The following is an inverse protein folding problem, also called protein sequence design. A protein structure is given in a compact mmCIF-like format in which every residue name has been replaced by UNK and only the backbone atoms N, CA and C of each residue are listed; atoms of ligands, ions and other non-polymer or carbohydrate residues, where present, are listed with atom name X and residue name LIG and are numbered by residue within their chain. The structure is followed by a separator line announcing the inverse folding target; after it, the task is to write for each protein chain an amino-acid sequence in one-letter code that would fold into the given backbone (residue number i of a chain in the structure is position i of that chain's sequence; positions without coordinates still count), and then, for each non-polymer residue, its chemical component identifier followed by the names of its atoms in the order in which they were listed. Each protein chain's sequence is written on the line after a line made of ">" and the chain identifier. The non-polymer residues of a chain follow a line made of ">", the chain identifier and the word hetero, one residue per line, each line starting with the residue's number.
data_IF_889066089091
#
_entry.id   IF_889066089091
#
_cell.length_a   1.000
_cell.length_b   1.000
_cell.length_c   1.000
_cell.angle_alpha   90.00
_cell.angle_beta   90.00
_cell.angle_gamma   90.00
#
_symmetry.space_group_name_H-M   'P 1'
#
loop_
_entity.id
_entity.type
_entity.pdbx_description
1 polymer ?
#
# COMPACT_ATOMS: atom_id res chain seq x y z
N UNK A 1 -9.55 -50.43 -9.49
CA UNK A 1 -8.91 -50.45 -7.84
C UNK A 1 -7.47 -49.87 -7.85
N UNK A 2 -6.92 -48.54 -7.84
CA UNK A 2 -5.63 -48.28 -8.17
C UNK A 2 -5.42 -47.17 -6.88
N UNK A 3 -3.78 -48.04 -6.34
CA UNK A 3 -4.06 -47.68 -4.79
C UNK A 3 -3.45 -45.80 -5.13
N UNK A 4 -3.90 -44.91 -4.20
CA UNK A 4 -3.52 -43.76 -4.15
C UNK A 4 -1.72 -44.19 -3.14
N UNK A 5 -1.03 -43.22 -3.69
CA UNK A 5 0.31 -42.99 -2.83
C UNK A 5 -0.27 -41.79 -2.44
N UNK A 6 0.08 -41.77 -0.87
CA UNK A 6 -0.02 -40.66 -0.47
C UNK A 6 1.38 -40.52 0.00
N UNK A 7 2.02 -39.09 -0.23
CA UNK A 7 3.29 -38.85 -0.52
C UNK A 7 3.30 -37.84 1.28
N UNK A 8 3.95 -38.09 2.13
CA UNK A 8 4.12 -37.27 3.40
C UNK A 8 5.20 -36.59 2.92
N UNK A 9 5.12 -35.26 3.12
CA UNK A 9 6.05 -34.54 2.56
C UNK A 9 6.75 -33.75 4.63
N UNK A 10 7.74 -34.62 5.09
CA UNK A 10 8.05 -34.46 6.19
C UNK A 10 9.17 -33.09 5.97
N UNK A 11 8.13 -32.14 7.01
CA UNK A 11 8.94 -30.28 7.35
C UNK A 11 10.04 -30.50 8.46
N UNK A 12 11.51 -30.75 7.74
CA UNK A 12 12.33 -30.37 8.72
C UNK A 12 13.19 -28.72 9.47
N UNK A 13 11.78 -28.27 10.52
CA UNK A 13 12.01 -27.01 10.97
C UNK A 13 13.58 -26.58 11.46
N UNK A 14 14.61 -26.05 10.93
CA UNK A 14 16.28 -26.02 12.01
C UNK A 14 15.52 -24.56 12.44
N UNK A 15 15.34 -24.45 14.02
CA UNK A 15 15.34 -23.35 14.80
C UNK A 15 17.09 -23.02 14.86
N UNK A 16 16.99 -21.52 14.40
CA UNK A 16 18.31 -20.57 14.85
C UNK A 16 17.90 -19.63 15.86
N UNK A 17 18.44 -20.01 17.18
CA UNK A 17 18.54 -18.90 18.13
C UNK A 17 19.48 -18.02 18.01
N UNK A 18 19.43 -16.58 18.06
CA UNK A 18 20.70 -15.55 18.40
C UNK A 18 20.29 -15.07 19.29
N UNK A 19 21.26 -15.36 20.34
CA UNK A 19 21.36 -14.71 21.65
C UNK A 19 22.63 -13.79 21.37
N UNK A 20 22.41 -12.44 21.38
CA UNK A 20 23.11 -11.25 21.54
C UNK A 20 22.41 -9.80 22.02
N UNK A 21 22.51 -9.47 23.75
CA UNK A 21 23.82 -9.30 24.48
C UNK A 21 24.51 -7.95 24.32
N UNK A 22 24.03 -7.02 25.15
CA UNK A 22 24.12 -5.49 25.36
C UNK A 22 25.26 -4.97 25.30
N UNK A 23 25.29 -3.70 25.23
CA UNK A 23 26.16 -2.80 25.84
C UNK A 23 26.31 -1.79 24.99
N UNK A 24 26.33 -0.78 26.21
CA UNK A 24 25.82 0.81 26.10
C UNK A 24 26.79 1.82 25.90
N UNK A 25 27.03 3.04 25.84
CA UNK A 25 28.12 3.87 25.81
C UNK A 25 27.71 5.31 24.93
N UNK A 26 27.52 5.93 25.19
CA UNK A 26 27.55 7.87 25.29
C UNK A 26 28.73 8.25 24.90
N UNK A 27 29.03 9.19 24.37
CA UNK A 27 29.44 9.80 24.00
C UNK A 27 29.31 11.63 23.57
N UNK A 28 29.67 12.63 24.46
CA UNK A 28 29.36 13.81 24.05
C UNK A 28 30.69 14.36 22.83
N UNK A 29 30.30 15.26 21.71
CA UNK A 29 31.71 15.71 21.11
C UNK A 29 30.84 16.79 20.52
N UNK A 30 31.26 17.96 21.30
CA UNK A 30 31.29 20.13 20.64
C UNK A 30 32.24 20.40 19.96
N UNK A 31 31.68 21.52 19.18
CA UNK A 31 32.81 22.09 18.70
C UNK A 31 33.18 21.49 16.59
N UNK A 32 32.90 22.09 16.08
CA UNK A 32 33.16 24.34 15.93
C UNK A 32 33.93 24.46 14.83
N UNK A 33 33.74 25.63 14.28
CA UNK A 33 34.23 26.12 12.90
C UNK A 33 34.46 25.66 11.50
N UNK A 34 34.52 26.25 10.17
CA UNK A 34 34.47 27.31 9.54
C UNK A 34 35.16 27.96 8.53
N UNK A 35 34.32 27.97 7.39
CA UNK A 35 35.50 28.41 6.36
C UNK A 35 35.49 27.58 4.83
N UNK A 36 35.99 28.19 3.91
CA UNK A 36 35.11 29.21 2.75
C UNK A 36 35.11 28.92 1.44
N UNK A 37 34.52 29.63 0.56
CA UNK A 37 34.12 29.37 -0.46
C UNK A 37 35.37 29.47 -1.38
N UNK A 38 34.93 28.44 -2.65
CA UNK A 38 36.04 28.31 -3.79
C UNK A 38 34.85 28.53 -5.23
N UNK A 39 34.88 30.01 -5.58
CA UNK A 39 33.69 29.89 -7.17
C UNK A 39 34.98 29.67 -7.85
N UNK A 40 34.73 28.22 -8.59
CA UNK A 40 35.02 27.95 -10.04
C UNK A 40 33.73 27.89 -11.06
N UNK A 41 34.69 29.41 -11.63
CA UNK A 41 33.88 28.87 -13.36
C UNK A 41 34.24 27.91 -14.33
N UNK A 42 33.25 26.57 -14.22
CA UNK A 42 33.08 25.96 -15.67
C UNK A 42 32.67 25.99 -16.34
N UNK A 43 32.73 26.52 -17.80
CA UNK A 43 31.98 27.04 -18.76
C UNK A 43 31.14 25.93 -19.38
N UNK A 44 29.63 25.90 -19.01
CA UNK A 44 28.69 25.36 -19.55
C UNK A 44 28.10 24.89 -20.87
N UNK A 45 28.84 24.19 -21.64
CA UNK A 45 28.56 23.17 -22.72
C UNK A 45 26.73 23.46 -23.14
N UNK A 46 26.33 24.48 -23.59
CA UNK A 46 24.66 24.20 -23.45
C UNK A 46 24.75 22.62 -24.38
N UNK A 47 23.96 21.71 -23.32
CA UNK A 47 23.34 21.01 -24.25
C UNK A 47 21.78 20.98 -23.98
N UNK A 48 20.90 20.65 -24.59
CA UNK A 48 19.48 20.90 -25.01
C UNK A 48 18.60 20.77 -23.31
N UNK A 49 17.43 21.08 -23.46
CA UNK A 49 16.67 20.74 -21.91
C UNK A 49 16.88 19.36 -21.23
N UNK A 50 17.30 19.57 -20.80
CA UNK A 50 16.94 18.90 -19.10
C UNK A 50 16.50 17.74 -18.92
N UNK A 51 17.22 16.68 -19.99
CA UNK A 51 17.49 15.13 -18.72
C UNK A 51 18.41 14.85 -17.56
N UNK A 52 17.65 14.98 -16.06
CA UNK A 52 18.47 14.53 -15.18
C UNK A 52 19.39 13.61 -15.83
N UNK A 53 21.15 13.85 -15.06
CA UNK A 53 22.16 12.43 -15.67
C UNK A 53 21.50 11.74 -14.69
N UNK A 54 21.37 10.88 -15.75
CA UNK A 54 20.81 9.23 -15.03
C UNK A 54 22.46 8.78 -14.42
N UNK A 55 22.10 7.51 -13.28
CA UNK A 55 23.19 6.97 -12.74
C UNK A 55 24.41 6.37 -13.46
N UNK A 56 25.44 6.72 -13.48
CA UNK A 56 26.55 6.67 -14.61
C UNK A 56 26.59 4.98 -14.75
N UNK A 57 26.14 4.32 -15.90
CA UNK A 57 26.07 2.67 -15.82
C UNK A 57 27.69 2.29 -15.23
N UNK A 58 27.95 1.34 -14.52
CA UNK A 58 28.86 0.50 -13.67
C UNK A 58 29.13 -0.75 -14.79
N UNK A 59 30.25 -0.54 -15.40
CA UNK A 59 30.25 -1.84 -16.18
C UNK A 59 31.80 -2.72 -16.17
N UNK A 60 32.13 -4.02 -16.20
CA UNK A 60 33.06 -4.69 -15.82
C UNK A 60 34.13 -4.17 -17.41
N UNK A 61 35.27 -4.27 -17.28
CA UNK A 61 36.11 -4.26 -18.73
C UNK A 61 36.14 -5.05 -19.57
N UNK A 62 35.49 -4.77 -20.86
CA UNK A 62 35.03 -5.25 -21.63
C UNK A 62 33.26 -6.17 -21.28
N UNK A 63 32.90 -5.70 -20.63
CA UNK A 63 31.85 -6.39 -20.66
C UNK A 63 30.63 -5.72 -21.72
N UNK A 64 29.32 -6.20 -21.32
CA UNK A 64 28.19 -5.88 -22.17
C UNK A 64 28.22 -3.79 -22.28
N UNK A 65 28.01 -3.56 -23.54
CA UNK A 65 28.48 -2.26 -23.93
C UNK A 65 26.66 -1.73 -24.06
N UNK A 66 25.97 -0.59 -23.38
CA UNK A 66 24.61 -0.58 -23.32
C UNK A 66 24.41 0.75 -24.01
N UNK A 67 24.00 0.94 -25.49
CA UNK A 67 23.56 1.93 -26.22
C UNK A 67 22.69 2.64 -25.56
N UNK A 68 21.71 2.03 -25.44
CA UNK A 68 20.69 2.50 -24.79
C UNK A 68 19.55 1.82 -23.67
N UNK A 69 18.98 2.65 -22.76
CA UNK A 69 18.58 1.77 -22.04
C UNK A 69 17.13 2.69 -21.11
N UNK A 70 16.12 2.27 -21.39
CA UNK A 70 14.97 3.09 -21.14
C UNK A 70 13.51 2.16 -20.01
N UNK A 71 12.24 2.94 -19.80
CA UNK A 71 11.24 2.44 -19.21
C UNK A 71 10.57 2.79 -20.17
N UNK A 72 8.75 2.23 -19.93
CA UNK A 72 8.07 2.29 -20.59
C UNK A 72 7.40 3.32 -19.74
N UNK A 73 7.35 3.74 -18.60
CA UNK A 73 7.17 4.58 -17.99
C UNK A 73 8.13 4.53 -16.28
N UNK A 74 8.17 5.97 -15.75
CA UNK A 74 8.93 6.21 -14.38
C UNK A 74 8.03 6.10 -12.73
N UNK A 75 6.58 6.11 -13.59
CA UNK A 75 5.28 5.74 -12.45
C UNK A 75 4.65 4.52 -13.09
N UNK A 76 4.05 4.40 -11.70
CA UNK A 76 3.20 2.74 -11.91
C UNK A 76 2.10 2.88 -10.51
N UNK A 77 0.92 2.49 -10.73
CA UNK A 77 -0.23 2.27 -9.98
C UNK A 77 -0.62 1.08 -9.83
N UNK A 78 -1.54 0.51 -8.72
CA UNK A 78 -1.89 -0.89 -8.64
C UNK A 78 -2.37 -2.05 -10.26
N UNK A 79 -1.71 -2.79 -10.41
CA UNK A 79 -2.23 -3.41 -11.46
C UNK A 79 -1.32 -3.17 -12.66
N UNK A 80 -0.93 -2.43 -12.51
CA UNK A 80 0.29 -1.91 -14.13
C UNK A 80 1.55 -2.89 -13.81
N UNK A 81 1.77 -2.10 -15.16
CA UNK A 81 3.62 -3.03 -15.45
C UNK A 81 4.68 -2.65 -15.87
N UNK A 82 5.79 -2.05 -15.79
CA UNK A 82 6.35 -1.21 -16.80
C UNK A 82 7.33 -2.12 -17.64
N UNK A 83 7.80 -1.84 -18.50
CA UNK A 83 8.32 -2.64 -19.46
C UNK A 83 10.08 -1.88 -19.55
N UNK A 84 10.93 -2.58 -19.14
CA UNK A 84 12.44 -2.10 -19.49
C UNK A 84 13.06 -2.40 -20.87
N UNK A 85 13.46 -1.54 -21.69
CA UNK A 85 13.84 -2.37 -22.47
C UNK A 85 15.30 -1.39 -22.44
N UNK A 86 16.90 -2.63 -23.37
CA UNK A 86 17.96 -2.44 -23.09
C UNK A 86 18.42 -3.10 -24.81
N UNK A 87 19.38 -1.77 -25.11
CA UNK A 87 19.75 -1.91 -26.29
C UNK A 87 21.57 -2.00 -26.24
N UNK A 88 22.05 -2.83 -26.73
CA UNK A 88 23.63 -3.18 -26.78
C UNK A 88 23.96 -3.28 -27.99
N UNK A 89 25.53 -2.53 -27.75
CA UNK A 89 26.32 -2.76 -29.11
C UNK A 89 27.06 -3.63 -29.66
N UNK A 90 26.67 -4.05 -31.00
CA UNK A 90 26.84 -5.44 -31.51
C UNK A 90 28.40 -5.58 -31.54
N UNK A 91 28.93 -5.51 -30.41
CA UNK A 91 30.89 -5.75 -30.96
C UNK A 91 30.83 -7.10 -31.86
N UNK A 92 31.26 -6.82 -32.79
CA UNK A 92 31.50 -7.94 -34.05
C UNK A 92 33.13 -8.75 -33.28
N UNK A 93 32.37 -9.79 -32.20
CA UNK A 93 33.36 -10.72 -31.59
C UNK A 93 32.85 -11.06 -30.80
N UNK A 94 32.47 -12.20 -30.55
CA UNK A 94 32.39 -12.73 -29.39
C UNK A 94 31.90 -12.33 -27.75
N UNK A 95 30.86 -11.54 -27.70
CA UNK A 95 30.29 -11.23 -26.59
C UNK A 95 28.48 -10.86 -26.51
N UNK A 96 28.09 -11.96 -27.16
CA UNK A 96 27.11 -12.29 -26.67
C UNK A 96 26.07 -12.36 -25.82
N UNK A 97 25.11 -11.21 -25.28
CA UNK A 97 24.23 -10.88 -23.99
C UNK A 97 24.12 -12.40 -23.83
N UNK A 98 24.38 -12.88 -22.68
CA UNK A 98 23.63 -13.99 -22.07
C UNK A 98 22.69 -14.35 -21.44
N UNK A 99 22.10 -12.89 -20.92
CA UNK A 99 21.01 -12.42 -20.66
C UNK A 99 21.05 -11.15 -19.52
N UNK A 100 19.95 -11.53 -18.32
CA UNK A 100 20.17 -10.17 -17.44
C UNK A 100 18.75 -10.19 -16.46
N UNK A 101 19.08 -9.67 -15.50
CA UNK A 101 18.34 -9.73 -14.26
C UNK A 101 17.86 -7.95 -13.77
N UNK A 102 16.98 -8.21 -13.53
CA UNK A 102 16.18 -6.76 -12.57
C UNK A 102 16.24 -7.08 -10.88
N UNK A 103 16.88 -6.59 -10.38
CA UNK A 103 16.76 -6.30 -9.25
C UNK A 103 16.15 -5.59 -8.04
N UNK A 104 15.92 -5.64 -7.10
CA UNK A 104 15.31 -4.34 -6.39
C UNK A 104 16.59 -3.54 -5.49
N UNK A 105 16.86 -2.52 -5.37
CA UNK A 105 17.66 -2.23 -4.66
C UNK A 105 18.32 -2.21 -3.65
N UNK A 106 16.87 -2.37 -2.62
CA UNK A 106 17.09 -2.64 -1.34
C UNK A 106 16.92 -4.05 -0.44
N UNK A 107 16.42 -4.65 -1.02
CA UNK A 107 16.25 -5.77 -0.98
C UNK A 107 16.97 -6.85 -1.15
N UNK A 108 17.88 -6.61 -2.76
CA UNK A 108 18.63 -7.48 -3.46
C UNK A 108 17.95 -8.29 -4.07
N UNK A 109 16.05 -8.13 -4.25
CA UNK A 109 15.61 -9.22 -4.84
C UNK A 109 15.26 -9.06 -6.47
N UNK A 110 15.20 -10.18 -7.24
CA UNK A 110 14.85 -10.27 -8.35
C UNK A 110 13.34 -10.36 -8.50
N UNK A 111 13.29 -9.21 -9.42
CA UNK A 111 12.09 -8.73 -9.52
C UNK A 111 11.55 -8.96 -11.26
N UNK A 112 12.51 -8.99 -12.24
CA UNK A 112 12.23 -9.86 -13.91
C UNK A 112 13.27 -10.10 -14.44
N UNK A 113 13.26 -10.96 -14.97
CA UNK A 113 14.37 -11.61 -15.89
C UNK A 113 14.23 -11.04 -17.22
N UNK A 114 15.19 -10.38 -18.04
CA UNK A 114 15.32 -10.00 -19.37
C UNK A 114 15.14 -10.98 -20.16
N UNK A 115 14.51 -10.66 -21.36
CA UNK A 115 13.97 -11.80 -22.17
C UNK A 115 14.84 -11.23 -23.66
N UNK A 116 15.62 -11.76 -24.50
CA UNK A 116 15.59 -11.43 -25.89
C UNK A 116 14.25 -11.23 -26.55
N UNK A 117 13.79 -9.74 -26.81
CA UNK A 117 13.42 -9.17 -27.91
C UNK A 117 14.28 -8.78 -29.32
N UNK A 118 15.32 -8.83 -29.26
CA UNK A 118 15.82 -8.72 -30.79
C UNK A 118 17.15 -9.60 -30.53
N UNK A 119 17.81 -9.27 -31.88
CA UNK A 119 19.45 -9.99 -31.46
C UNK A 119 20.33 -8.83 -30.67
N UNK A 120 19.73 -7.84 -30.60
CA UNK A 120 20.87 -6.50 -29.97
C UNK A 120 19.77 -5.63 -28.86
N UNK A 121 18.90 -6.64 -28.53
CA UNK A 121 17.98 -5.71 -27.29
C UNK A 121 17.63 -7.05 -26.41
N UNK A 122 17.04 -6.53 -25.44
CA UNK A 122 16.56 -7.39 -23.92
C UNK A 122 15.34 -6.58 -23.44
N UNK A 123 14.66 -7.09 -23.49
CA UNK A 123 13.59 -6.56 -22.54
C UNK A 123 12.60 -7.37 -21.13
N UNK A 124 12.54 -6.68 -19.87
CA UNK A 124 11.94 -7.18 -18.81
C UNK A 124 10.60 -6.66 -18.47
N UNK A 125 9.71 -6.98 -18.05
CA UNK A 125 7.98 -6.07 -17.44
C UNK A 125 8.70 -7.04 -16.14
N UNK A 126 8.60 -5.60 -15.43
CA UNK A 126 7.96 -5.48 -13.83
C UNK A 126 6.61 -5.29 -13.61
N UNK A 127 5.94 -6.00 -12.70
CA UNK A 127 4.92 -5.17 -12.37
C UNK A 127 4.56 -4.87 -10.86
N UNK A 128 3.40 -4.14 -10.57
CA UNK A 128 3.31 -3.90 -9.47
C UNK A 128 3.70 -4.97 -8.24
N UNK A 129 2.65 -6.15 -8.48
CA UNK A 129 2.53 -7.30 -7.66
C UNK A 129 4.00 -7.89 -7.28
N UNK A 130 4.81 -7.92 -8.73
CA UNK A 130 6.63 -8.32 -8.65
C UNK A 130 7.25 -7.16 -6.92
N UNK A 131 6.83 -6.28 -7.48
CA UNK A 131 7.74 -4.66 -6.61
C UNK A 131 7.54 -5.37 -5.09
N UNK A 132 5.79 -5.24 -4.74
CA UNK A 132 5.20 -5.55 -3.52
C UNK A 132 5.70 -6.97 -2.99
N UNK A 133 6.00 -7.86 -4.04
CA UNK A 133 6.67 -9.48 -3.23
C UNK A 133 8.02 -9.40 -3.12
N UNK A 134 9.15 -7.84 -3.76
CA UNK A 134 10.65 -8.17 -3.03
C UNK A 134 10.27 -7.15 -1.50
N UNK A 135 9.60 -6.17 -1.79
CA UNK A 135 9.46 -5.15 -0.43
C UNK A 135 8.07 -5.14 -0.36
N UNK A 136 7.87 -5.22 0.59
CA UNK A 136 6.24 -4.64 0.93
C UNK A 136 5.69 -2.91 0.24
N UNK A 137 4.70 -3.01 0.01
CA UNK A 137 4.40 -1.86 -0.73
C UNK A 137 3.48 -1.00 0.79
N UNK A 138 3.73 -0.06 1.16
CA UNK A 138 2.59 0.13 2.06
C UNK A 138 3.07 2.09 2.53
N UNK A 139 2.03 2.94 1.75
CA UNK A 139 2.57 4.57 2.34
C UNK A 139 0.93 5.19 2.30
N UNK A 140 0.79 6.13 3.17
CA UNK A 140 -0.40 7.10 3.27
C UNK A 140 -1.29 7.12 1.95
N UNK A 141 -2.74 8.15 2.38
CA UNK A 141 -3.21 8.59 0.96
C UNK A 141 -1.80 9.93 0.98
N UNK A 142 -1.85 10.01 -0.76
CA UNK A 142 -1.66 11.43 -1.45
C UNK A 142 0.47 11.01 -1.65
N UNK A 143 0.41 9.65 -0.43
CA UNK A 143 2.23 9.48 -0.14
C UNK A 143 2.47 8.83 -1.80
N UNK A 144 3.47 9.09 -2.27
CA UNK A 144 4.38 8.09 -3.01
C UNK A 144 5.33 7.61 -2.43
N UNK A 145 6.13 6.39 -3.04
CA UNK A 145 6.88 5.98 -2.58
C UNK A 145 8.20 5.79 -4.03
N UNK A 146 9.28 5.89 -3.82
CA UNK A 146 10.53 5.75 -5.20
C UNK A 146 10.99 4.84 -4.59
N UNK A 147 11.58 3.41 -5.90
CA UNK A 147 12.19 2.64 -5.66
C UNK A 147 12.97 2.46 -6.53
N UNK A 148 14.71 2.18 -6.29
CA UNK A 148 15.77 2.05 -7.13
C UNK A 148 15.64 0.68 -7.54
N UNK A 149 15.62 0.73 -9.16
CA UNK A 149 15.66 -0.93 -9.42
C UNK A 149 17.22 -1.03 -10.31
N UNK A 150 17.86 -1.96 -10.13
CA UNK A 150 19.46 -2.13 -11.04
C UNK A 150 18.76 -3.38 -11.77
N UNK A 151 19.31 -3.16 -13.33
CA UNK A 151 19.55 -4.00 -14.30
C UNK A 151 20.86 -4.56 -14.65
N UNK A 152 20.97 -5.87 -14.26
CA UNK A 152 22.73 -6.46 -14.24
C UNK A 152 22.56 -7.28 -15.68
N UNK A 153 22.86 -6.91 -16.58
CA UNK A 153 23.38 -7.48 -17.60
C UNK A 153 24.57 -8.21 -17.56
N UNK A 154 24.70 -9.65 -18.40
CA UNK A 154 26.00 -10.91 -18.10
C UNK A 154 26.31 -11.12 -19.58
N UNK A 155 27.43 -11.33 -20.16
CA UNK A 155 27.43 -11.86 -21.24
C UNK A 155 27.90 -13.42 -21.07
N UNK A 156 28.80 -14.46 -22.46
CA UNK A 156 29.18 -15.53 -22.72
C UNK A 156 29.95 -16.09 -21.37
N UNK A 157 30.76 -14.72 -21.06
CA UNK A 157 32.09 -14.70 -20.00
C UNK A 157 31.67 -14.69 -18.53
N UNK A 158 30.39 -14.02 -18.39
CA UNK A 158 30.33 -13.84 -16.65
C UNK A 158 30.48 -12.39 -16.82
N UNK A 159 31.00 -11.53 -17.32
CA UNK A 159 31.49 -10.04 -16.84
C UNK A 159 30.18 -8.83 -17.42
N UNK A 160 30.17 -8.21 -16.18
CA UNK A 160 28.88 -7.55 -15.84
C UNK A 160 28.97 -5.94 -16.53
N UNK A 161 27.31 -5.60 -16.48
CA UNK A 161 26.64 -4.17 -16.66
C UNK A 161 25.77 -3.83 -15.96
N UNK A 162 25.86 -2.99 -15.10
CA UNK A 162 24.59 -2.41 -14.31
C UNK A 162 24.17 -0.95 -14.48
N UNK A 163 23.06 -1.31 -14.81
CA UNK A 163 22.30 0.11 -14.70
C UNK A 163 21.14 0.55 -13.93
N UNK A 164 20.98 1.41 -13.64
CA UNK A 164 20.08 1.95 -12.41
C UNK A 164 18.79 3.05 -13.13
N UNK A 165 17.53 2.22 -12.48
CA UNK A 165 16.67 3.29 -12.90
C UNK A 165 15.83 3.37 -11.41
N UNK A 166 14.82 4.43 -11.39
CA UNK A 166 14.25 4.47 -10.43
C UNK A 166 12.35 4.72 -11.03
N UNK A 167 11.43 4.10 -9.96
CA UNK A 167 10.20 4.27 -10.24
C UNK A 167 9.56 4.64 -9.27
N UNK A 168 8.27 5.57 -9.13
CA UNK A 168 7.66 6.11 -8.22
C UNK A 168 6.62 5.17 -8.43
N UNK A 169 6.30 4.90 -7.04
CA UNK A 169 4.84 4.13 -6.98
C UNK A 169 3.76 5.19 -6.36
N UNK A 170 2.64 5.03 -7.01
CA UNK A 170 1.24 5.78 -6.50
C UNK A 170 0.32 5.26 -6.23
N UNK A 171 -0.90 5.36 -5.01
CA UNK A 171 -2.32 5.74 -5.48
C UNK A 171 -3.21 6.28 -5.56
N UNK A 172 -2.52 7.33 -6.41
CA UNK A 172 -3.07 8.94 -6.58
C UNK A 172 -3.39 9.13 -5.15
N UNK A 173 -5.05 9.85 -4.77
CA UNK A 173 -5.55 10.03 -3.95
C UNK A 173 -5.59 9.10 -2.41
N UNK A 174 -5.63 7.59 -3.05
CA UNK A 174 -5.15 6.16 -1.54
C UNK A 174 -4.44 6.18 -1.27
N UNK A 175 -4.50 5.23 -0.02
CA UNK A 175 -3.20 4.44 0.66
C UNK A 175 -2.94 3.63 -0.24
N UNK A 176 -1.67 3.00 -0.14
CA UNK A 176 -0.96 1.75 -0.46
C UNK A 176 -1.17 0.73 1.03
N UNK A 177 -2.21 0.45 1.06
CA UNK A 177 -2.35 -0.65 1.91
C UNK A 177 -2.19 -2.23 1.71
N UNK A 178 -1.23 -2.81 1.85
CA UNK A 178 -0.52 -4.07 1.96
C UNK A 178 -0.36 -4.17 0.34
N UNK A 179 -0.05 -3.84 -0.49
CA UNK A 179 0.09 -3.56 -2.72
C UNK A 179 -1.10 -3.46 -2.83
N UNK A 180 -2.03 -2.76 -1.90
CA UNK A 180 -3.39 -2.61 -2.65
C UNK A 180 -3.93 -1.04 -2.60
N UNK A 181 -4.06 -0.13 -3.41
CA UNK A 181 -4.95 1.43 -3.33
C UNK A 181 -6.53 0.98 -2.53
N UNK A 182 -6.18 1.99 -1.23
CA UNK A 182 -7.29 1.84 -0.54
C UNK A 182 -8.06 3.07 -0.02
N UNK A 183 -8.69 3.04 -0.06
CA UNK A 183 -9.56 4.79 0.39
C UNK A 183 -9.34 4.52 1.89
N UNK A 184 -8.50 4.51 2.85
CA UNK A 184 -8.53 4.66 4.27
C UNK A 184 -10.30 5.01 5.12
N UNK A 185 -10.99 5.97 3.99
CA UNK A 185 -12.10 6.49 4.75
C UNK A 185 -13.04 5.82 4.56
N UNK A 186 -13.29 5.07 3.79
CA UNK A 186 -14.27 3.61 3.63
C UNK A 186 -14.25 2.27 3.96
N UNK A 187 -12.80 1.92 3.77
CA UNK A 187 -12.14 0.70 4.32
C UNK A 187 -12.69 0.66 5.48
N UNK A 188 -13.47 -0.84 6.12
CA UNK A 188 -13.40 -1.45 7.73
C UNK A 188 -12.30 -1.91 7.37
N UNK A 189 -11.72 -2.37 7.22
CA UNK A 189 -9.46 -3.17 7.27
C UNK A 189 -8.61 -1.82 7.46
N UNK A 190 -8.85 -0.89 6.97
CA UNK A 190 -7.67 -0.26 6.94
C UNK A 190 -8.87 1.35 7.16
N UNK A 191 -9.28 1.66 8.47
CA UNK A 191 -10.37 2.94 8.51
C UNK A 191 -8.86 4.07 8.93
N UNK A 192 -8.47 4.98 8.12
CA UNK A 192 -7.89 6.31 8.53
C UNK A 192 -6.16 5.62 8.52
N UNK A 193 -6.31 4.57 8.69
CA UNK A 193 -4.63 4.30 8.04
C UNK A 193 -4.58 2.86 8.34
N UNK A 194 -3.68 1.82 6.95
CA UNK A 194 -3.67 0.74 6.93
C UNK A 194 -3.23 -0.45 7.94
N UNK A 195 -4.09 -1.43 8.16
CA UNK A 195 -4.33 -2.83 9.06
C UNK A 195 -5.20 -1.78 11.01
N UNK A 196 -5.71 -0.51 10.13
CA UNK A 196 -6.60 -0.38 11.22
C UNK A 196 -7.93 -0.91 11.06
N UNK A 197 -8.24 -2.08 11.29
CA UNK A 197 -10.05 -2.55 11.03
C UNK A 197 -10.54 -2.10 12.25
N UNK A 198 -11.73 -1.72 11.91
CA UNK A 198 -12.99 -1.37 12.55
C UNK A 198 -13.34 -2.48 13.54
N UNK A 199 -13.37 -2.53 14.88
CA UNK A 199 -13.88 -3.73 15.44
C UNK A 199 -15.08 -4.48 15.24
N UNK A 200 -15.22 -5.52 15.12
CA UNK A 200 -16.56 -6.41 14.47
C UNK A 200 -17.12 -6.04 15.66
N UNK A 201 -18.38 -5.99 15.86
CA UNK A 201 -19.27 -6.40 17.16
C UNK A 201 -18.95 -7.80 17.55
N UNK A 202 -18.82 -8.17 18.28
CA UNK A 202 -18.93 -9.52 18.93
C UNK A 202 -20.22 -10.56 18.92
N UNK A 203 -21.45 -10.31 18.61
CA UNK A 203 -22.61 -10.78 18.53
C UNK A 203 -23.18 -11.02 17.11
N UNK A 204 -23.01 -11.27 16.07
CA UNK A 204 -23.84 -12.06 14.69
C UNK A 204 -24.91 -10.56 14.75
N UNK A 205 -25.11 -9.54 14.91
CA UNK A 205 -25.69 -8.80 15.37
C UNK A 205 -24.81 -8.06 13.75
N UNK A 206 -25.48 -7.68 12.39
CA UNK A 206 -24.63 -7.02 11.67
C UNK A 206 -25.10 -5.34 11.87
N UNK A 207 -24.43 -5.01 12.96
CA UNK A 207 -24.22 -3.17 13.32
C UNK A 207 -22.77 -3.30 12.81
N UNK A 208 -23.19 -2.39 11.51
CA UNK A 208 -22.12 -2.54 10.18
C UNK A 208 -21.38 -1.54 11.02
N UNK A 209 -20.38 -1.55 11.62
CA UNK A 209 -19.38 -1.36 12.05
C UNK A 209 -18.30 -0.53 10.99
N UNK A 210 -19.14 0.76 10.38
CA UNK A 210 -18.04 1.10 8.80
C UNK A 210 -17.14 2.06 9.17
N UNK A 211 -16.27 2.51 8.35
CA UNK A 211 -14.92 3.25 8.22
C UNK A 211 -15.81 4.66 7.81
N UNK A 212 -15.96 5.78 8.24
CA UNK A 212 -16.21 7.39 7.89
C UNK A 212 -15.27 7.81 8.19
N UNK A 213 -14.86 8.62 7.01
CA UNK A 213 -13.48 9.69 6.87
C UNK A 213 -12.29 9.58 8.05
N UNK A 214 -11.95 8.44 7.50
CA UNK A 214 -10.99 7.72 8.53
C UNK A 214 -10.86 7.14 9.78
N UNK A 215 -12.26 7.34 10.37
CA UNK A 215 -12.84 6.70 11.60
C UNK A 215 -13.62 5.49 11.82
N UNK A 216 -13.65 4.71 12.83
CA UNK A 216 -14.35 3.48 12.71
C UNK A 216 -15.41 4.31 13.51
N UNK A 217 -16.55 4.36 13.22
CA UNK A 217 -18.01 4.73 13.81
C UNK A 217 -17.84 3.67 14.72
N UNK A 218 -18.85 4.33 16.00
CA UNK A 218 -18.75 3.46 17.23
C UNK A 218 -20.16 2.38 16.48
N UNK A 219 -20.49 1.64 17.15
CA UNK A 219 -21.41 1.27 16.75
C UNK A 219 -22.76 1.23 17.51
N UNK A 220 -23.94 1.81 16.70
CA UNK A 220 -24.83 1.86 16.80
C UNK A 220 -25.31 1.64 18.52
N UNK A 221 -26.24 2.45 19.20
CA UNK A 221 -26.60 1.35 21.00
C UNK A 221 -27.40 0.12 19.95
N UNK A 222 -27.34 -0.87 21.12
CA UNK A 222 -28.47 -1.85 20.58
C UNK A 222 -29.58 -1.32 20.72
N UNK A 223 -30.92 -1.84 19.67
CA UNK A 223 -32.16 -1.19 19.41
C UNK A 223 -32.90 -1.07 20.75
N UNK A 224 -33.78 -0.07 20.94
CA UNK A 224 -34.42 0.27 22.57
C UNK A 224 -35.95 0.16 22.10
N UNK A 225 -36.49 -0.21 22.82
CA UNK A 225 -38.19 0.19 22.49
C UNK A 225 -37.97 1.99 22.73
N UNK A 226 -38.69 2.64 21.63
CA UNK A 226 -39.19 3.89 22.08
C UNK A 226 -40.31 4.37 21.85
N UNK A 227 -40.49 5.29 22.79
CA UNK A 227 -42.01 5.89 22.40
C UNK A 227 -42.00 6.40 20.74
N UNK A 228 -43.32 6.42 20.74
CA UNK A 228 -42.97 7.36 19.02
C UNK A 228 -43.27 8.75 19.19
N UNK A 229 -43.02 9.36 20.42
CA UNK A 229 -42.47 11.22 20.80
C UNK A 229 -41.05 10.76 21.30
N UNK A 230 -40.67 9.66 21.15
CA UNK A 230 -39.08 10.05 22.15
C UNK A 230 -38.31 10.55 21.07
N UNK A 231 -37.64 11.71 21.19
CA UNK A 231 -36.56 11.81 20.07
C UNK A 231 -34.80 10.91 20.93
N UNK A 232 -34.23 10.91 20.07
CA UNK A 232 -32.77 10.33 20.38
C UNK A 232 -31.85 11.28 21.35
N UNK A 233 -32.32 12.68 22.06
CA UNK A 233 -31.35 13.35 22.93
C UNK A 233 -32.40 12.68 23.98
N UNK A 234 -33.61 12.30 23.89
CA UNK A 234 -34.05 11.83 24.96
C UNK A 234 -33.71 10.29 25.16
N UNK A 235 -33.68 9.91 24.59
CA UNK A 235 -33.36 8.27 24.63
C UNK A 235 -31.72 7.99 25.05
N UNK A 236 -31.11 9.05 24.27
CA UNK A 236 -29.65 8.92 25.05
C UNK A 236 -29.26 9.54 26.43
N UNK A 237 -30.30 10.75 26.89
CA UNK A 237 -30.12 10.94 28.11
C UNK A 237 -30.82 10.08 29.26
N UNK A 238 -31.92 9.41 28.99
CA UNK A 238 -32.18 8.40 29.84
C UNK A 238 -31.11 7.54 29.93
N UNK A 239 -30.10 7.07 29.55
CA UNK A 239 -28.48 6.25 29.39
C UNK A 239 -27.42 7.07 29.78
N UNK A 240 -27.70 8.38 30.53
CA UNK A 240 -26.79 9.15 30.99
C UNK A 240 -25.67 9.92 29.97
N UNK A 241 -25.95 9.71 28.64
CA UNK A 241 -25.33 10.01 27.78
C UNK A 241 -25.78 10.92 26.71
N UNK A 242 -25.12 11.47 25.86
CA UNK A 242 -25.17 12.58 24.66
C UNK A 242 -25.49 12.30 23.45
N UNK A 243 -26.70 12.60 23.09
CA UNK A 243 -26.95 11.87 21.63
C UNK A 243 -25.99 13.34 20.52
N UNK A 244 -24.97 11.87 19.55
CA UNK A 244 -24.37 12.43 18.63
C UNK A 244 -24.76 12.35 17.47
N UNK A 245 -24.66 13.56 16.46
CA UNK A 245 -24.40 13.50 14.86
C UNK A 245 -23.42 12.79 14.17
N UNK A 246 -22.86 12.40 15.21
CA UNK A 246 -21.12 12.27 14.46
C UNK A 246 -21.81 10.11 14.23
N UNK A 247 -22.72 9.97 14.49
CA UNK A 247 -22.48 8.22 13.86
C UNK A 247 -23.37 8.40 12.28
N UNK A 248 -22.67 7.98 11.50
CA UNK A 248 -23.23 7.51 10.16
C UNK A 248 -24.18 6.91 10.66
N UNK A 249 -25.35 6.23 9.38
CA UNK A 249 -26.70 5.87 9.62
C UNK A 249 -27.68 5.80 11.29
N UNK A 250 -27.81 7.68 11.05
CA UNK A 250 -28.69 8.20 12.11
C UNK A 250 -29.74 7.18 13.25
N UNK A 251 -31.04 7.70 13.21
CA UNK A 251 -32.07 7.01 13.75
C UNK A 251 -32.46 6.32 12.97
N UNK A 252 -32.23 4.68 13.24
CA UNK A 252 -33.36 3.78 12.97
C UNK A 252 -34.47 3.49 13.30
N UNK A 253 -35.81 4.07 12.75
CA UNK A 253 -36.99 3.66 13.15
C UNK A 253 -37.59 2.74 12.57
N UNK A 254 -37.49 1.71 12.78
CA UNK A 254 -37.82 0.35 12.16
C UNK A 254 -39.61 0.06 12.81
N UNK A 255 -40.38 -0.07 11.94
CA UNK A 255 -41.95 -0.34 12.17
C UNK A 255 -42.19 -2.31 11.78
N UNK A 256 -42.72 -2.79 13.08
CA UNK A 256 -43.94 -3.92 12.88
C UNK A 256 -43.32 -5.23 11.97
N UNK A 257 -43.22 -6.28 12.15
CA UNK A 257 -43.54 -7.44 12.05
C UNK A 257 -42.70 -8.50 13.10
N UNK A 258 -42.71 -9.42 13.02
CA UNK A 258 -42.77 -10.74 14.59
C UNK A 258 -40.84 -10.59 14.34
N UNK A 259 -40.14 -9.71 13.35
CA UNK A 259 -38.60 -9.70 13.37
C UNK A 259 -38.72 -8.73 13.80
N UNK A 260 -38.04 -8.01 15.03
CA UNK A 260 -37.56 -6.73 15.17
C UNK A 260 -36.15 -6.42 14.88
N UNK A 261 -36.24 -6.10 13.46
CA UNK A 261 -34.52 -5.12 12.87
C UNK A 261 -34.77 -4.13 12.82
N UNK A 262 -33.42 -3.74 13.43
CA UNK A 262 -33.15 -2.09 13.17
C UNK A 262 -31.98 -1.91 12.02
N UNK A 263 -32.54 -2.83 10.89
CA UNK A 263 -31.89 -2.80 9.72
C UNK A 263 -32.76 -1.91 8.23
N UNK A 264 -32.99 -0.91 9.13
CA UNK A 264 -34.40 0.40 7.91
C UNK A 264 -32.91 1.05 7.50
N UNK A 265 -32.80 1.26 6.41
CA UNK A 265 -32.20 2.27 5.40
C UNK A 265 -32.46 4.07 5.73
N UNK A 266 -33.47 3.99 6.89
CA UNK A 266 -34.32 5.30 6.96
C UNK A 266 -33.70 6.24 8.24
N UNK A 267 -32.13 6.54 7.94
CA UNK A 267 -31.48 6.94 9.19
C UNK A 267 -31.22 8.18 8.93
N UNK A 268 -31.95 9.05 9.46
CA UNK A 268 -32.17 10.76 9.86
C UNK A 268 -30.93 11.13 11.05
N UNK A 269 -29.78 11.82 10.85
CA UNK A 269 -29.09 11.81 11.48
C UNK A 269 -29.31 13.22 12.82
N UNK A 270 -30.57 13.68 12.66
CA UNK A 270 -30.66 14.16 13.34
C UNK A 270 -31.47 13.80 15.26
N UNK A 271 -30.81 14.14 16.01
CA UNK A 271 -30.68 13.88 17.36
C UNK A 271 -32.51 14.59 17.75
N UNK A 272 -32.85 15.44 17.34
CA UNK A 272 -34.22 16.35 17.49
C UNK A 272 -35.47 15.80 17.16
N UNK A 273 -35.15 14.49 15.80
CA UNK A 273 -36.31 14.20 15.26
C UNK A 273 -37.29 13.05 16.06
N UNK A 274 -38.62 13.35 16.30
CA UNK A 274 -38.76 12.38 16.61
C UNK A 274 -39.08 11.03 15.95
N UNK A 275 -39.41 10.02 16.46
CA UNK A 275 -39.28 8.49 16.27
C UNK A 275 -40.49 8.19 16.20
N UNK A 276 -40.90 9.07 13.97
CA UNK A 276 -42.41 8.85 13.75
C UNK A 276 -42.95 7.52 14.03
N UNK A 277 -43.62 7.47 14.91
CA UNK A 277 -44.69 6.47 15.13
C UNK A 277 -45.20 5.92 14.25
N UNK A 278 -44.94 4.88 13.05
CA UNK A 278 -46.39 4.37 12.18
C UNK A 278 -47.69 4.10 12.92
N UNK A 279 -48.56 3.76 12.44
CA UNK A 279 -50.11 3.77 12.77
C UNK A 279 -49.88 2.89 13.94
N UNK A 280 -49.50 1.92 14.02
CA UNK A 280 -49.58 0.76 15.21
C UNK A 280 -48.84 0.90 16.76
N UNK A 281 -48.48 2.83 16.78
CA UNK A 281 -48.26 2.59 18.45
C UNK A 281 -47.00 2.49 18.79
N UNK A 282 -45.82 1.57 18.24
CA UNK A 282 -44.61 0.82 18.64
C UNK A 282 -43.49 0.88 18.25
N UNK A 283 -42.47 2.03 17.69
CA UNK A 283 -40.87 2.11 17.43
C UNK A 283 -39.92 1.13 18.42
N UNK A 284 -39.07 0.88 17.52
CA UNK A 284 -37.86 0.82 18.24
C UNK A 284 -36.80 1.92 17.55
N UNK A 285 -35.94 2.37 18.08
CA UNK A 285 -35.23 3.49 17.60
C UNK A 285 -33.34 2.80 18.11
N UNK A 286 -32.77 3.16 17.63
CA UNK A 286 -31.43 2.91 17.72
C UNK A 286 -30.73 4.50 17.81
N UNK A 287 -29.73 4.77 18.53
CA UNK A 287 -29.82 6.49 18.42
C UNK A 287 -28.11 6.26 18.91
N UNK A 288 -27.56 7.41 18.24
CA UNK A 288 -25.77 7.04 18.54
C UNK A 288 -25.77 8.41 20.35
N UNK A 289 -25.62 7.20 21.37
CA UNK A 289 -25.55 7.89 22.70
C UNK A 289 -23.56 7.67 22.43
N UNK A 290 -23.27 8.73 23.08
CA UNK A 290 -21.99 8.97 23.43
C UNK A 290 -21.63 9.24 24.95
#
# INVERSE_FOLDING_TARGET
>A
MSPLRLSMLLAVFTLVACSGGGGGGGFLSDGGFGGPSAVGEAGATETGPGRPPGPAAVSDPGGPAIVSFGASATSMTEGDAIVISAVFETRTGKGAIAGGVLLEESSGATVASFKTASASSLEASVSWKALHAAKKIQFAAQATESRALRAQFFDGAGRKTIQSFTVTLTCSDLAACDGKCTDTDKSREHCGTCGNACPMNQAGLQARTFCLEGTCAKPLAACAPASPTATCNEICAAKGKTCSTTCVDGTVGGYSGSNVRCDGSWATPNCTNTIGGGALGFGFASCCCL
#
